data_IF_748295893798
#
_entry.id   IF_748295893798
#
_cell.length_a   1.000
_cell.length_b   1.000
_cell.length_c   1.000
_cell.angle_alpha   90.00
_cell.angle_beta   90.00
_cell.angle_gamma   90.00
#
_symmetry.space_group_name_H-M   'P 1'
#
loop_
_entity.id
_entity.type
_entity.pdbx_description
1 polymer ?
#
# COMPACT_ATOMS: atom_id res chain seq x y z
N UNK A 1 33.56 -6.83 10.38
CA UNK A 1 33.44 -5.88 9.40
C UNK A 1 32.11 -5.73 8.58
N UNK A 2 30.98 -5.62 9.40
CA UNK A 2 29.50 -5.87 7.76
C UNK A 2 28.68 -4.25 8.71
N UNK A 3 29.26 -3.02 8.32
CA UNK A 3 28.24 -2.32 8.37
C UNK A 3 27.14 -1.83 7.41
N UNK A 4 26.06 -1.84 7.22
CA UNK A 4 25.19 -1.49 6.57
C UNK A 4 23.77 -2.04 6.88
N UNK A 5 22.95 -1.86 7.80
CA UNK A 5 21.79 -1.47 8.08
C UNK A 5 21.89 -0.51 8.00
N UNK A 6 21.19 0.01 6.46
CA UNK A 6 20.33 1.21 6.23
C UNK A 6 19.31 1.50 7.31
N UNK A 7 19.30 2.45 8.17
CA UNK A 7 18.49 3.24 8.84
C UNK A 7 17.56 3.99 7.52
N UNK A 8 16.78 2.97 6.46
CA UNK A 8 16.26 4.02 5.43
C UNK A 8 15.11 4.64 5.82
N UNK A 9 15.57 6.28 5.59
CA UNK A 9 14.66 6.80 6.43
C UNK A 9 13.02 7.28 5.79
N UNK A 10 12.13 6.11 6.02
CA UNK A 10 11.33 5.82 5.55
C UNK A 10 10.25 7.00 5.14
N UNK A 11 10.19 7.68 3.70
CA UNK A 11 9.46 8.73 3.38
C UNK A 11 8.61 9.64 4.60
N UNK A 12 8.89 10.37 4.59
CA UNK A 12 7.61 11.40 5.40
C UNK A 12 5.87 11.33 4.60
N UNK A 13 6.44 11.69 3.52
CA UNK A 13 5.19 10.84 2.72
C UNK A 13 4.16 9.95 2.94
N UNK A 14 5.14 8.92 3.68
CA UNK A 14 4.54 7.72 3.48
C UNK A 14 3.83 7.31 5.08
N UNK A 15 2.39 8.11 4.68
CA UNK A 15 1.78 8.25 6.29
C UNK A 15 0.35 7.65 5.59
N UNK A 16 -0.62 6.57 7.24
CA UNK A 16 0.01 5.83 7.80
C UNK A 16 1.40 4.85 7.51
N UNK A 17 2.16 4.66 8.44
CA UNK A 17 3.20 3.74 8.65
C UNK A 17 2.67 2.57 9.69
N UNK A 18 2.52 0.82 9.20
CA UNK A 18 2.33 0.38 10.17
C UNK A 18 3.34 -0.12 11.14
N UNK A 19 3.30 -0.15 12.22
CA UNK A 19 4.30 -1.15 13.41
C UNK A 19 4.81 -2.42 12.62
N UNK A 20 5.51 -2.90 13.18
CA UNK A 20 6.41 -4.25 12.91
C UNK A 20 5.27 -5.21 13.18
N UNK A 21 4.60 -5.64 13.64
CA UNK A 21 3.45 -6.94 14.27
C UNK A 21 2.07 -6.43 13.20
N UNK A 22 1.94 -5.34 12.81
CA UNK A 22 0.67 -5.17 12.43
C UNK A 22 1.41 -5.08 10.51
N UNK A 23 3.09 -5.26 10.32
CA UNK A 23 3.33 -5.33 9.13
C UNK A 23 3.38 -6.91 8.99
N UNK A 24 3.87 -7.70 9.57
CA UNK A 24 3.68 -9.08 9.73
C UNK A 24 2.69 -9.51 9.62
N UNK A 25 0.97 -9.64 10.24
CA UNK A 25 -0.13 -9.62 10.04
C UNK A 25 -0.77 -9.29 8.43
N UNK A 26 0.00 -8.07 8.22
CA UNK A 26 -0.66 -7.24 6.51
C UNK A 26 0.25 -8.37 5.84
N UNK A 27 1.58 -8.56 5.83
CA UNK A 27 1.97 -9.61 4.82
C UNK A 27 1.53 -11.83 4.77
N UNK A 28 1.32 -11.67 6.09
CA UNK A 28 0.61 -13.00 6.23
C UNK A 28 -0.97 -13.10 5.55
N UNK A 29 -1.38 -11.66 5.80
CA UNK A 29 -3.12 -11.65 4.97
C UNK A 29 -3.05 -11.78 3.70
N UNK A 30 -1.83 -10.98 2.93
CA UNK A 30 -1.10 -10.66 1.63
C UNK A 30 -1.01 -11.78 1.05
N UNK A 31 -0.04 -12.72 1.57
CA UNK A 31 0.18 -14.11 1.43
C UNK A 31 -1.08 -14.85 1.05
N UNK A 32 -2.30 -15.26 2.27
CA UNK A 32 -3.07 -15.72 2.34
C UNK A 32 -4.09 -14.81 0.65
N UNK A 33 -4.23 -14.37 0.25
CA UNK A 33 -5.14 -13.21 -0.64
C UNK A 33 -4.18 -13.73 -2.28
N UNK A 34 -3.30 -14.00 -1.66
CA UNK A 34 -2.11 -14.75 -3.07
C UNK A 34 -2.48 -15.95 -3.55
N UNK A 35 -2.60 -16.94 -2.27
CA UNK A 35 -3.14 -18.35 -2.88
C UNK A 35 -4.25 -18.52 -3.03
N UNK A 36 -5.43 -17.26 -3.07
CA UNK A 36 -6.91 -17.48 -3.05
C UNK A 36 -6.90 -16.90 -4.63
N UNK A 37 -5.69 -16.28 -5.08
CA UNK A 37 -5.60 -15.22 -6.36
C UNK A 37 -6.49 -13.64 -6.68
N UNK A 38 -7.18 -13.30 -5.43
CA UNK A 38 -7.32 -12.06 -4.93
C UNK A 38 -6.97 -11.10 -4.82
N UNK A 39 -5.37 -11.15 -4.63
CA UNK A 39 -4.61 -9.68 -4.88
C UNK A 39 -4.31 -9.33 -6.12
N UNK A 40 -4.63 -7.85 -6.39
CA UNK A 40 -3.65 -7.27 -7.38
C UNK A 40 -2.67 -6.53 -6.73
N UNK A 41 -1.32 -6.69 -7.87
CA UNK A 41 0.16 -6.67 -7.44
C UNK A 41 0.41 -4.83 -8.29
N UNK A 42 -0.07 -4.76 -9.55
CA UNK A 42 0.39 -3.73 -10.21
C UNK A 42 -0.78 -2.25 -9.81
N UNK A 43 0.02 -1.18 -9.67
CA UNK A 43 -0.44 0.26 -9.37
C UNK A 43 -1.46 0.84 -9.81
N UNK A 44 -1.62 0.09 -11.36
CA UNK A 44 -2.53 0.43 -12.25
C UNK A 44 -3.85 -0.43 -11.49
N UNK A 45 -4.10 -1.47 -11.65
CA UNK A 45 -4.75 -2.62 -10.79
C UNK A 45 -5.61 -2.27 -9.68
N UNK A 46 -4.55 -1.76 -8.59
CA UNK A 46 -4.96 -1.35 -7.75
C UNK A 46 -6.08 0.03 -7.83
N UNK A 47 -5.77 0.84 -9.13
CA UNK A 47 -6.05 2.08 -9.02
C UNK A 47 -7.53 1.43 -9.91
N UNK A 48 -7.39 1.15 -10.84
CA UNK A 48 -8.68 0.16 -10.97
C UNK A 48 -9.66 -0.79 -10.53
N UNK A 49 -9.37 -1.35 -9.42
CA UNK A 49 -10.31 -1.94 -8.63
C UNK A 49 -10.61 -0.77 -7.04
N UNK A 50 -9.86 0.30 -7.03
CA UNK A 50 -10.14 1.10 -5.90
C UNK A 50 -11.82 2.73 -6.82
N UNK A 51 -11.40 2.24 -8.25
CA UNK A 51 -12.79 3.01 -8.77
C UNK A 51 -13.58 2.60 -9.31
N UNK A 52 -13.64 0.90 -9.32
CA UNK A 52 -14.69 0.19 -9.37
C UNK A 52 -15.63 -0.21 -8.17
N UNK A 53 -14.37 0.41 -6.95
CA UNK A 53 -15.32 -0.12 -5.54
C UNK A 53 -15.24 -1.07 -4.94
N UNK A 54 -14.52 -2.09 -5.56
CA UNK A 54 -14.39 -3.65 -5.05
C UNK A 54 -12.97 -3.90 -3.97
N UNK A 55 -11.74 -2.76 -4.36
CA UNK A 55 -11.07 -2.55 -2.91
C UNK A 55 -11.48 -2.09 -1.93
N UNK A 56 -10.98 -3.14 -0.42
CA UNK A 56 -11.29 -2.94 0.10
C UNK A 56 -10.12 -1.81 1.37
N UNK A 57 -9.19 -2.46 1.29
CA UNK A 57 -8.12 -2.13 1.56
C UNK A 57 -6.85 -1.95 0.38
N UNK A 58 -5.68 -1.13 0.28
CA UNK A 58 -4.63 -1.66 -0.27
C UNK A 58 -2.86 -1.31 0.52
N UNK A 59 -2.45 -2.04 0.41
CA UNK A 59 -0.97 -1.89 0.73
C UNK A 59 0.11 -1.66 -0.07
N UNK A 60 1.04 -0.37 0.57
CA UNK A 60 2.09 0.29 -0.26
C UNK A 60 3.28 0.03 0.76
N UNK A 61 4.22 0.04 -0.12
CA UNK A 61 5.74 -0.25 0.58
C UNK A 61 6.15 1.36 0.58
N UNK A 62 6.75 1.38 1.68
CA UNK A 62 7.32 3.30 1.96
C UNK A 62 8.34 2.98 0.96
N UNK A 63 9.26 2.07 0.68
CA UNK A 63 10.47 2.51 0.15
C UNK A 63 10.29 1.99 -1.33
N UNK A 64 9.52 2.37 -1.95
CA UNK A 64 9.66 2.30 -3.87
C UNK A 64 10.20 3.67 -4.72
N UNK A 65 10.87 3.44 -5.08
CA UNK A 65 11.58 4.48 -5.89
C UNK A 65 11.27 4.42 -7.75
N UNK A 66 10.48 5.81 -7.79
CA UNK A 66 9.69 6.63 -7.62
C UNK A 66 8.69 6.64 -6.82
N UNK A 67 8.52 6.98 -5.40
CA UNK A 67 7.01 6.88 -4.75
C UNK A 67 6.18 7.72 -4.90
N UNK A 68 6.52 8.66 -6.58
CA UNK A 68 5.64 9.66 -7.25
C UNK A 68 4.29 8.56 -7.81
N UNK A 69 5.00 7.30 -8.21
CA UNK A 69 4.03 6.21 -8.28
C UNK A 69 2.93 5.88 -7.82
N UNK A 70 2.91 5.63 -6.52
CA UNK A 70 2.23 5.27 -5.32
C UNK A 70 1.05 6.41 -4.95
N UNK A 71 2.28 7.73 -4.75
CA UNK A 71 1.01 9.07 -4.05
C UNK A 71 0.35 9.56 -5.02
N UNK A 72 0.24 9.15 -6.50
CA UNK A 72 -0.98 9.58 -7.23
C UNK A 72 -2.02 8.67 -6.77
N UNK A 73 -2.18 7.43 -6.43
CA UNK A 73 -3.11 6.88 -6.12
C UNK A 73 -3.70 6.80 -4.94
N UNK A 74 -3.26 7.18 -4.12
CA UNK A 74 -3.43 7.55 -2.76
C UNK A 74 -4.77 8.70 -2.48
N UNK A 75 -4.07 10.14 -2.81
CA UNK A 75 -5.34 11.20 -3.04
C UNK A 75 -6.41 10.89 -3.40
N UNK A 76 -6.80 10.84 -4.86
CA UNK A 76 -7.50 11.17 -5.52
C UNK A 76 -9.01 10.27 -5.34
N UNK A 77 -8.77 9.08 -4.87
CA UNK A 77 -9.58 8.34 -5.15
C UNK A 77 -10.35 7.68 -3.81
N UNK A 78 -9.90 8.17 -2.36
CA UNK A 78 -9.72 7.65 -1.14
C UNK A 78 -10.65 8.77 -0.28
N UNK A 79 -10.94 10.14 -0.63
CA UNK A 79 -11.02 11.20 -0.22
C UNK A 79 -12.63 11.37 -1.11
N UNK A 80 -12.95 11.09 -2.20
CA UNK A 80 -14.21 11.24 -2.71
C UNK A 80 -14.97 10.32 -2.38
N UNK A 81 -15.04 9.29 -1.74
CA UNK A 81 -16.19 8.51 -1.07
C UNK A 81 -16.90 8.50 0.46
N UNK A 82 -16.46 9.96 0.68
CA UNK A 82 -17.02 10.17 2.30
C UNK A 82 -17.92 11.26 2.45
N UNK A 83 -18.53 11.31 0.53
CA UNK A 83 -19.92 12.36 0.92
C UNK A 83 -20.72 12.10 -0.06
N UNK A 84 -21.51 10.87 0.43
CA UNK A 84 -22.89 10.54 -0.43
C UNK A 84 -23.29 10.30 1.20
N UNK A 85 -24.47 11.26 1.34
CA UNK A 85 -25.33 11.64 2.03
C UNK A 85 -26.66 10.87 1.50
#
# INVERSE_FOLDING_TARGET
MVLLYATETVNPKAYPLADSQLTTTLMDLVQQAANYKQNKKDANEATKTLNRGVSEFVVMTADTEPLEILLHILPLNGSNRGNEC
#
